data_IF_785293844719
#
_entry.id   IF_785293844719
#
_cell.length_a   1.000
_cell.length_b   1.000
_cell.length_c   1.000
_cell.angle_alpha   90.00
_cell.angle_beta   90.00
_cell.angle_gamma   90.00
#
_symmetry.space_group_name_H-M   'P 1'
#
loop_
_entity.id
_entity.type
_entity.pdbx_description
1 polymer ?
#
# COMPACT_ATOMS: atom_id res chain seq x y z
N UNK A 1 -19.52 16.76 -5.29
CA UNK A 1 -18.95 15.93 -4.36
C UNK A 1 -17.69 17.49 -5.11
N UNK A 2 -16.21 17.61 -3.92
CA UNK A 2 -15.00 18.10 -4.86
C UNK A 2 -14.38 17.09 -6.08
N UNK A 3 -14.10 17.93 -7.72
CA UNK A 3 -13.76 17.39 -8.25
C UNK A 3 -12.37 16.49 -8.02
N UNK A 4 -11.34 16.67 -6.80
CA UNK A 4 -10.84 15.51 -6.13
C UNK A 4 -11.23 14.15 -6.04
N UNK A 5 -12.23 13.96 -5.00
CA UNK A 5 -12.82 13.38 -4.41
C UNK A 5 -13.28 12.13 -5.48
N UNK A 6 -14.15 12.70 -6.63
CA UNK A 6 -14.51 12.55 -7.59
C UNK A 6 -13.35 11.69 -8.07
N UNK A 7 -12.13 12.35 -9.08
CA UNK A 7 -11.24 12.24 -9.67
C UNK A 7 -10.31 10.21 -8.70
N UNK A 8 -10.40 10.80 -7.09
CA UNK A 8 -9.54 9.77 -6.51
C UNK A 8 -10.65 8.82 -6.46
N UNK A 9 -11.87 8.85 -6.54
CA UNK A 9 -12.83 7.42 -6.35
C UNK A 9 -12.92 6.90 -8.11
N UNK A 10 -12.84 7.63 -9.12
CA UNK A 10 -12.30 7.25 -10.18
C UNK A 10 -11.49 6.06 -10.69
N UNK A 11 -10.37 6.79 -9.70
CA UNK A 11 -8.89 5.50 -9.79
C UNK A 11 -8.75 4.57 -8.97
N UNK A 12 -9.88 4.41 -7.38
CA UNK A 12 -9.98 3.38 -6.95
C UNK A 12 -10.71 2.36 -7.81
N UNK A 13 -11.49 2.70 -8.47
CA UNK A 13 -12.48 1.63 -9.20
C UNK A 13 -11.89 1.51 -10.19
N UNK A 14 -11.11 2.09 -11.09
CA UNK A 14 -10.35 1.47 -11.71
C UNK A 14 -9.15 0.74 -11.09
N UNK A 15 -8.51 0.77 -10.43
CA UNK A 15 -7.47 0.31 -9.57
C UNK A 15 -7.99 -1.24 -8.91
N UNK A 16 -9.31 -1.31 -8.43
CA UNK A 16 -10.04 -2.56 -8.21
C UNK A 16 -10.81 -3.16 -9.78
N UNK A 17 -11.00 -2.71 -10.72
CA UNK A 17 -11.14 -3.83 -11.84
C UNK A 17 -10.19 -4.27 -12.43
N UNK A 18 -8.47 -3.72 -12.65
CA UNK A 18 -7.74 -4.08 -12.41
C UNK A 18 -7.21 -5.24 -11.49
N UNK A 19 -7.45 -4.87 -10.12
CA UNK A 19 -6.77 -6.23 -9.48
C UNK A 19 -7.92 -7.26 -9.89
N UNK A 20 -8.88 -7.32 -9.99
CA UNK A 20 -9.80 -8.22 -10.71
C UNK A 20 -9.47 -8.93 -11.88
N UNK A 21 -8.95 -8.53 -13.02
CA UNK A 21 -8.86 -8.65 -13.75
C UNK A 21 -7.35 -9.30 -13.87
N UNK A 22 -6.23 -8.53 -13.05
CA UNK A 22 -4.87 -9.22 -13.11
C UNK A 22 -4.71 -10.62 -12.37
N UNK A 23 -5.20 -10.45 -10.68
CA UNK A 23 -4.91 -11.15 -9.93
C UNK A 23 -5.73 -12.13 -9.28
N UNK A 24 -7.53 -11.42 -9.72
CA UNK A 24 -8.61 -12.89 -9.56
C UNK A 24 -8.52 -12.12 -7.92
N UNK A 25 -8.28 -11.01 -7.39
CA UNK A 25 -8.52 -10.65 -5.96
C UNK A 25 -8.87 -8.99 -5.87
N UNK A 26 -10.13 -9.05 -4.07
CA UNK A 26 -10.01 -7.45 -4.27
C UNK A 26 -8.88 -7.00 -4.41
N UNK A 27 -9.06 -5.14 -4.58
CA UNK A 27 -7.73 -4.62 -4.17
C UNK A 27 -7.69 -4.23 -2.76
N UNK A 28 -6.02 -4.74 -2.72
CA UNK A 28 -5.48 -4.31 -1.46
C UNK A 28 -5.26 -3.07 -0.62
N UNK A 29 -5.88 -2.21 -0.14
CA UNK A 29 -5.69 -1.04 0.58
C UNK A 29 -4.95 -1.36 2.05
N UNK A 30 -4.02 -0.27 1.83
CA UNK A 30 -2.79 -0.22 2.89
C UNK A 30 -2.81 0.50 4.07
N UNK A 31 -3.14 0.14 5.30
CA UNK A 31 -3.31 1.22 6.14
C UNK A 31 -2.20 0.84 7.13
N UNK A 32 -1.89 2.36 7.84
CA UNK A 32 -0.98 2.59 8.77
C UNK A 32 -1.43 3.32 9.73
N UNK A 33 -2.76 3.24 9.85
CA UNK A 33 -3.18 4.05 11.28
C UNK A 33 -3.37 5.70 11.15
N UNK A 34 -2.95 6.21 10.39
CA UNK A 34 -2.59 7.73 10.18
C UNK A 34 -3.63 8.40 8.85
N UNK A 35 -3.84 9.68 8.96
CA UNK A 35 -5.11 10.19 8.28
C UNK A 35 -4.82 10.02 6.57
N UNK A 36 -4.02 10.11 6.05
CA UNK A 36 -3.76 9.83 4.31
C UNK A 36 -4.53 8.22 4.23
N UNK A 37 -4.12 7.32 4.94
CA UNK A 37 -4.66 6.01 4.80
C UNK A 37 -6.38 5.61 5.43
N UNK A 38 -6.90 6.74 6.49
CA UNK A 38 -8.12 6.71 6.71
C UNK A 38 -8.40 7.20 5.48
N UNK A 39 -7.57 8.45 4.84
CA UNK A 39 -9.06 9.27 4.14
C UNK A 39 -9.01 8.31 2.58
N UNK A 40 -7.93 7.49 2.14
CA UNK A 40 -7.96 6.28 1.06
C UNK A 40 -9.24 5.14 1.77
N UNK A 41 -9.06 4.75 2.76
CA UNK A 41 -9.98 3.88 3.25
C UNK A 41 -11.60 4.04 3.32
N UNK A 42 -11.47 5.48 3.81
CA UNK A 42 -13.00 6.20 3.31
C UNK A 42 -13.44 6.34 2.26
N UNK A 43 -12.36 6.50 0.80
CA UNK A 43 -12.49 6.77 -0.40
C UNK A 43 -13.17 5.16 -1.00
N UNK A 44 -12.29 4.57 -0.31
CA UNK A 44 -12.58 3.03 -0.88
C UNK A 44 -13.82 2.51 -0.54
N UNK A 45 -14.27 2.86 0.88
CA UNK A 45 -16.11 2.67 1.15
C UNK A 45 -16.52 3.53 0.25
N UNK A 46 -17.07 4.97 -0.18
CA UNK A 46 -17.43 5.50 -0.94
C UNK A 46 -17.52 5.06 -2.23
N UNK A 47 -16.28 4.95 -3.39
CA UNK A 47 -16.15 3.73 -4.61
C UNK A 47 -17.32 2.81 -4.43
N UNK A 48 -17.45 2.45 -3.30
CA UNK A 48 -18.03 0.94 -3.50
C UNK A 48 -17.55 -0.17 -3.79
N UNK A 49 -16.33 -0.40 -3.80
CA UNK A 49 -15.44 -1.41 -4.29
C UNK A 49 -15.52 -2.56 -3.41
N UNK A 50 -15.00 -3.69 -4.17
CA UNK A 50 -14.82 -5.23 -3.32
C UNK A 50 -12.80 -4.34 -2.99
N UNK A 51 -13.09 -4.40 -1.42
CA UNK A 51 -11.32 -4.16 -1.16
C UNK A 51 -10.89 -4.89 -0.17
N UNK A 52 -9.85 -5.37 0.49
CA UNK A 52 -8.81 -6.13 1.64
C UNK A 52 -8.60 -5.02 2.26
N UNK A 53 -8.23 -4.84 3.32
CA UNK A 53 -7.26 -3.92 3.79
C UNK A 53 -6.15 -4.83 5.08
N UNK A 54 -4.83 -4.46 5.39
CA UNK A 54 -3.50 -4.98 5.34
C UNK A 54 -2.90 -3.89 5.90
N UNK A 55 -2.31 -4.15 7.35
CA UNK A 55 -1.64 -3.27 8.25
C UNK A 55 -0.09 -3.80 8.10
N UNK A 56 0.92 -3.28 7.67
CA UNK A 56 2.49 -3.96 8.24
C UNK A 56 2.76 -3.70 9.22
N UNK A 57 2.89 -4.32 10.22
CA UNK A 57 3.20 -3.86 11.82
C UNK A 57 4.94 -4.24 12.22
N UNK A 58 4.97 -2.53 12.44
CA UNK A 58 6.38 -2.85 12.32
C UNK A 58 7.14 -2.76 13.60
N UNK A 59 6.32 -3.27 14.80
CA UNK A 59 7.11 -3.33 16.23
C UNK A 59 7.50 -2.43 16.52
N UNK A 60 7.59 -0.66 15.85
CA UNK A 60 8.21 -0.09 16.30
C UNK A 60 7.06 1.33 16.39
N UNK A 61 5.47 0.82 16.31
CA UNK A 61 4.53 1.71 16.06
C UNK A 61 3.98 2.38 17.47
N UNK A 62 3.95 3.27 17.76
CA UNK A 62 3.48 3.80 19.07
C UNK A 62 2.19 2.75 19.47
N UNK A 63 1.89 2.86 20.94
CA UNK A 63 1.06 1.89 21.27
C UNK A 63 -0.44 2.54 20.78
N UNK A 64 -0.86 3.34 21.08
CA UNK A 64 -2.04 4.82 20.39
C UNK A 64 -2.54 4.52 18.96
N UNK A 65 -1.34 3.92 18.31
CA UNK A 65 -1.28 3.35 16.57
C UNK A 65 -1.95 1.96 16.58
N UNK A 66 -1.23 1.14 17.52
CA UNK A 66 -1.54 -0.11 17.52
C UNK A 66 -2.92 -0.76 17.92
N UNK A 67 -3.43 0.52 18.86
CA UNK A 67 -4.83 0.29 19.30
C UNK A 67 -5.62 0.77 18.33
N UNK A 68 -5.78 2.00 18.11
CA UNK A 68 -6.46 2.69 16.92
C UNK A 68 -6.38 1.89 15.65
N UNK A 69 -5.09 0.63 15.05
CA UNK A 69 -5.42 0.08 13.87
C UNK A 69 -6.83 -1.20 14.36
N UNK A 70 -6.59 -1.79 15.53
CA UNK A 70 -7.34 -2.97 15.76
C UNK A 70 -8.37 -2.96 15.94
N UNK A 71 -8.97 -1.27 16.57
CA UNK A 71 -10.38 -0.90 16.85
C UNK A 71 -10.70 -0.70 15.60
N UNK A 72 -10.09 0.03 14.27
CA UNK A 72 -10.67 0.19 13.02
C UNK A 72 -10.75 -1.29 12.38
N UNK A 73 -9.89 -2.31 12.23
CA UNK A 73 -9.85 -3.05 11.97
C UNK A 73 -11.18 -3.97 12.60
N UNK A 74 -12.05 -4.22 13.76
CA UNK A 74 -12.74 -4.51 14.46
C UNK A 74 -14.49 -4.11 13.48
N UNK A 75 -13.79 -2.67 13.37
CA UNK A 75 -15.05 -1.74 12.95
C UNK A 75 -15.69 -2.73 11.33
N UNK A 76 -14.32 -2.52 10.74
CA UNK A 76 -14.48 -2.99 9.18
C UNK A 76 -14.54 -4.35 9.13
N UNK A 77 -14.19 -5.61 10.23
CA UNK A 77 -14.63 -6.76 9.73
C UNK A 77 -16.03 -7.11 10.58
N UNK A 78 -16.86 -6.20 11.01
CA UNK A 78 -18.20 -6.38 11.24
C UNK A 78 -19.09 -5.36 10.32
N UNK A 79 -18.47 -4.82 9.18
CA UNK A 79 -18.53 -4.74 8.62
C UNK A 79 -18.72 -5.58 7.01
N UNK A 80 -18.29 -6.71 7.19
CA UNK A 80 -17.86 -8.06 6.60
C UNK A 80 -16.38 -7.85 5.56
N UNK A 81 -16.15 -6.41 5.94
CA UNK A 81 -14.07 -6.77 5.07
C UNK A 81 -13.49 -7.34 5.91
N UNK A 82 -12.87 -7.76 5.16
CA UNK A 82 -11.11 -8.39 5.63
C UNK A 82 -10.44 -7.63 6.12
N UNK A 83 -9.65 -8.04 7.10
CA UNK A 83 -8.71 -7.34 7.59
C UNK A 83 -7.72 -8.32 7.64
N UNK A 84 -6.08 -7.52 7.75
CA UNK A 84 -4.81 -8.55 8.06
C UNK A 84 -4.18 -7.85 8.80
N UNK A 85 -3.30 -8.52 9.23
CA UNK A 85 -2.10 -8.05 10.18
C UNK A 85 -0.57 -8.17 9.60
N UNK A 86 -0.16 -7.82 8.23
CA UNK A 86 1.42 -8.76 8.70
C UNK A 86 2.32 -8.32 9.09
N UNK A 87 3.01 -9.65 9.62
CA UNK A 87 3.98 -9.71 10.52
C UNK A 87 4.82 -10.39 9.57
N UNK A 88 5.79 -9.49 9.34
CA UNK A 88 7.37 -9.87 8.55
C UNK A 88 7.69 -10.94 9.17
N UNK A 89 8.14 -12.11 8.75
CA UNK A 89 9.02 -13.44 9.20
C UNK A 89 9.76 -13.83 8.17
N UNK A 90 11.31 -14.05 8.88
CA UNK A 90 12.06 -14.65 8.41
C UNK A 90 11.84 -15.78 7.34
N UNK A 91 13.19 -16.38 6.46
CA UNK A 91 12.61 -17.53 5.81
C UNK A 91 12.84 -18.59 7.11
N UNK A 92 13.10 -18.60 7.85
CA UNK A 92 13.06 -19.92 9.19
C UNK A 92 11.90 -19.50 10.22
N UNK A 93 10.82 -18.50 9.59
CA UNK A 93 9.71 -18.79 10.34
C UNK A 93 10.41 -17.92 11.32
N UNK A 94 11.38 -17.28 11.61
CA UNK A 94 11.28 -16.28 12.83
C UNK A 94 10.61 -15.13 12.74
N UNK A 95 9.80 -14.56 13.54
CA UNK A 95 9.20 -13.00 13.04
C UNK A 95 10.36 -11.70 13.18
N UNK A 96 10.23 -11.13 12.12
CA UNK A 96 10.92 -9.61 12.08
C UNK A 96 10.76 -8.46 12.71
N UNK A 97 11.43 -8.01 13.61
CA UNK A 97 11.22 -7.02 14.60
C UNK A 97 12.26 -6.01 14.39
N UNK A 98 11.80 -4.44 15.00
CA UNK A 98 12.89 -3.51 14.95
C UNK A 98 13.86 -3.83 15.78
N UNK A 99 13.39 -4.99 16.86
CA UNK A 99 14.62 -5.32 17.87
C UNK A 99 15.69 -6.37 17.53
N UNK A 100 15.38 -7.27 17.02
CA UNK A 100 16.14 -8.27 16.07
C UNK A 100 16.72 -7.36 14.87
N UNK A 101 16.37 -7.11 14.40
CA UNK A 101 17.10 -6.25 13.16
C UNK A 101 17.95 -5.52 13.21
N UNK A 102 18.18 -4.27 14.74
CA UNK A 102 19.48 -3.62 14.68
C UNK A 102 20.87 -4.46 14.94
N UNK A 103 20.49 -5.39 15.88
CA UNK A 103 21.66 -6.19 15.95
C UNK A 103 22.13 -6.45 14.69
N UNK A 104 21.44 -7.11 13.31
CA UNK A 104 21.58 -7.85 12.81
C UNK A 104 22.24 -6.54 11.13
N UNK A 105 21.65 -5.29 11.74
CA UNK A 105 22.16 -4.47 10.45
C UNK A 105 23.31 -3.54 11.14
N UNK A 106 23.58 -4.21 12.49
CA UNK A 106 25.19 -3.49 13.90
C UNK A 106 24.98 -1.67 13.53
N UNK A 107 23.70 -1.21 13.43
CA UNK A 107 23.58 -0.06 13.02
C UNK A 107 22.09 0.30 13.42
N UNK A 108 21.64 1.54 13.82
CA UNK A 108 19.99 1.93 14.08
C UNK A 108 19.65 2.57 12.91
N UNK A 109 18.68 2.74 12.70
CA UNK A 109 17.66 3.06 11.67
C UNK A 109 17.96 4.43 11.14
N UNK A 110 18.55 5.03 10.49
CA UNK A 110 18.57 6.89 10.27
C UNK A 110 17.35 6.72 9.31
N UNK A 111 17.87 8.68 9.03
CA UNK A 111 16.99 9.02 7.96
C UNK A 111 17.43 8.75 6.19
N UNK A 112 18.46 8.31 6.40
CA UNK A 112 19.49 8.26 5.29
C UNK A 112 19.60 6.69 5.26
N UNK A 113 19.52 5.55 6.32
CA UNK A 113 19.44 3.84 6.13
C UNK A 113 18.20 3.44 6.85
N UNK A 114 17.86 3.66 5.99
CA UNK A 114 16.05 3.00 6.29
C UNK A 114 15.80 1.54 5.80
N UNK A 115 16.55 1.08 5.83
CA UNK A 115 16.37 -0.10 6.32
C UNK A 115 15.24 -1.23 6.91
N UNK A 116 14.90 -0.34 7.77
CA UNK A 116 13.19 -0.82 8.21
C UNK A 116 12.17 -0.50 7.65
N UNK A 117 12.19 0.40 6.58
CA UNK A 117 11.37 0.38 5.60
C UNK A 117 11.04 -0.91 5.00
N UNK A 118 12.05 -1.05 4.28
CA UNK A 118 12.14 -1.57 3.18
C UNK A 118 11.76 -3.39 3.82
N UNK A 119 12.29 -3.76 5.48
CA UNK A 119 12.28 -4.84 5.51
C UNK A 119 10.59 -5.51 6.48
N UNK A 120 10.51 -4.02 6.59
CA UNK A 120 9.00 -4.10 7.51
C UNK A 120 7.64 -3.51 6.87
N UNK A 121 7.74 -2.36 6.46
CA UNK A 121 6.66 -1.74 5.35
C UNK A 121 6.52 -2.33 4.09
N UNK A 122 7.37 -2.23 3.42
CA UNK A 122 7.94 -2.34 1.58
C UNK A 122 7.32 -4.03 1.20
N UNK A 123 7.11 -5.16 2.56
CA UNK A 123 7.38 -6.38 2.20
C UNK A 123 5.76 -7.09 1.76
N UNK A 124 4.78 -6.43 1.85
CA UNK A 124 3.22 -6.18 1.96
C UNK A 124 2.93 -6.10 0.39
N UNK A 125 1.67 -6.59 0.19
CA UNK A 125 0.97 -6.72 -1.22
C UNK A 125 1.77 -7.48 -2.35
N UNK A 126 2.20 -8.38 -2.04
CA UNK A 126 3.48 -9.44 -3.19
C UNK A 126 2.22 -9.81 -3.80
N UNK A 127 2.61 -9.55 -5.34
CA UNK A 127 1.84 -10.28 -6.43
C UNK A 127 0.21 -9.58 -6.24
N UNK A 128 -0.17 -8.69 -5.57
CA UNK A 128 -1.42 -7.71 -5.56
C UNK A 128 -1.39 -6.28 -6.34
N UNK A 129 -2.52 -6.12 -6.86
CA UNK A 129 -2.69 -4.56 -6.86
C UNK A 129 -3.13 -3.96 -5.57
N UNK A 130 -2.46 -2.81 -4.94
CA UNK A 130 -2.06 -2.55 -3.74
C UNK A 130 -2.87 -0.66 -4.14
N UNK A 131 -3.74 0.00 -2.53
CA UNK A 131 -3.36 0.95 -3.04
C UNK A 131 -2.99 1.48 -1.47
N UNK A 132 -2.28 2.82 -1.80
CA UNK A 132 -1.50 3.56 -0.88
C UNK A 132 -2.17 4.87 -0.41
N UNK A 133 -1.60 5.65 0.83
CA UNK A 133 -2.12 6.61 1.10
C UNK A 133 -0.78 8.00 0.54
N UNK A 134 -0.42 7.54 -0.32
CA UNK A 134 1.30 8.38 -0.67
C UNK A 134 0.81 9.72 -1.25
N UNK A 135 1.09 11.00 -0.87
CA UNK A 135 0.77 12.14 -1.79
C UNK A 135 1.86 12.51 -2.28
N UNK A 136 1.68 13.47 -3.47
CA UNK A 136 2.61 13.87 -4.42
C UNK A 136 3.21 15.12 -3.46
N UNK A 137 2.70 15.52 -2.24
CA UNK A 137 3.15 16.89 -1.94
C UNK A 137 4.19 16.50 -0.64
N UNK A 138 4.56 15.67 -0.19
CA UNK A 138 4.80 15.05 0.71
C UNK A 138 6.37 15.24 0.65
N UNK A 139 7.05 15.06 -0.07
CA UNK A 139 8.52 14.91 -0.25
C UNK A 139 8.39 15.25 -1.98
N UNK A 140 9.74 15.96 -2.56
CA UNK A 140 10.45 16.39 -3.86
C UNK A 140 10.08 14.68 -4.81
N UNK A 141 10.94 13.58 -4.13
CA UNK A 141 10.91 12.35 -4.63
C UNK A 141 9.14 11.66 -4.96
N UNK A 142 8.95 12.12 -3.88
CA UNK A 142 6.70 11.84 -4.52
C UNK A 142 6.44 12.32 -5.33
N UNK A 143 6.73 13.44 -5.84
CA UNK A 143 6.15 14.42 -6.54
C UNK A 143 6.21 14.07 -8.29
N UNK A 144 7.71 12.85 -8.56
CA UNK A 144 7.36 12.57 -9.68
C UNK A 144 6.94 10.90 -9.79
N UNK A 145 6.15 10.66 -8.84
CA UNK A 145 5.14 9.43 -8.82
C UNK A 145 4.15 9.29 -9.30
N UNK A 146 3.80 8.55 -10.06
CA UNK A 146 2.56 8.40 -10.72
C UNK A 146 1.41 7.84 -10.33
N UNK A 147 0.34 7.74 -10.59
CA UNK A 147 -1.38 7.83 -10.08
C UNK A 147 -0.66 6.18 -10.33
N UNK A 148 -0.01 5.57 -11.04
CA UNK A 148 -0.09 4.55 -11.22
C UNK A 148 1.59 3.78 -10.59
N UNK A 149 1.83 2.96 -10.57
CA UNK A 149 3.72 2.10 -10.06
C UNK A 149 3.27 0.20 -10.06
N UNK A 150 4.24 -0.14 -10.97
CA UNK A 150 4.20 -1.14 -10.69
C UNK A 150 5.92 -1.45 -10.61
N UNK A 151 6.22 -2.13 -9.44
CA UNK A 151 7.16 -2.36 -8.45
C UNK A 151 7.75 -4.14 -8.69
N UNK A 152 8.54 -4.60 -9.01
CA UNK A 152 9.24 -5.60 -9.14
C UNK A 152 10.25 -5.96 -8.25
N UNK A 153 10.34 -6.93 -7.71
CA UNK A 153 11.44 -7.58 -6.93
C UNK A 153 12.87 -7.47 -7.24
N UNK A 154 12.84 -7.44 -8.62
CA UNK A 154 14.33 -7.15 -9.22
C UNK A 154 14.63 -5.63 -9.00
N UNK A 155 15.14 -5.15 -8.81
CA UNK A 155 16.67 -3.72 -8.42
C UNK A 155 16.28 -2.84 -9.65
N UNK A 156 15.18 -3.33 -9.98
CA UNK A 156 15.07 -2.77 -11.52
C UNK A 156 13.40 -1.55 -11.69
N UNK A 157 13.87 -0.32 -11.25
CA UNK A 157 12.52 0.38 -12.44
C UNK A 157 11.22 0.37 -11.76
N UNK A 158 10.84 1.33 -10.63
CA UNK A 158 9.48 1.77 -10.55
C UNK A 158 9.23 2.27 -11.95
N UNK A 159 8.42 1.63 -12.38
CA UNK A 159 7.50 2.15 -13.78
C UNK A 159 6.56 3.51 -13.08
N UNK A 160 6.37 4.82 -13.38
CA UNK A 160 5.36 5.49 -13.18
C UNK A 160 4.63 5.93 -14.35
N UNK A 161 3.56 5.76 -13.77
CA UNK A 161 2.35 5.70 -14.86
C UNK A 161 1.32 6.60 -14.42
N UNK A 162 0.83 7.62 -15.62
CA UNK A 162 -0.59 8.28 -15.14
C UNK A 162 -1.38 7.55 -15.72
N UNK A 163 -2.30 6.88 -15.07
CA UNK A 163 -3.99 6.26 -15.38
C UNK A 163 -4.90 7.45 -15.64
N UNK A 164 -4.80 8.12 -15.67
CA UNK A 164 -5.75 9.66 -16.50
C UNK A 164 -5.22 9.91 -18.12
N UNK A 165 -4.29 8.73 -18.44
CA UNK A 165 -3.85 8.74 -20.08
C UNK A 165 -3.88 7.62 -20.48
N UNK A 166 -4.31 7.28 -21.28
CA UNK A 166 -5.35 6.18 -22.16
C UNK A 166 -3.62 5.49 -22.49
N UNK A 167 -2.79 5.75 -23.05
CA UNK A 167 -1.38 5.51 -23.52
C UNK A 167 -0.67 4.05 -22.35
N UNK A 168 -0.19 5.15 -21.03
CA UNK A 168 -0.22 4.40 -19.79
C UNK A 168 -0.88 3.60 -18.89
N UNK A 169 -2.29 4.18 -19.28
CA UNK A 169 -3.36 2.68 -18.85
C UNK A 169 -3.19 1.30 -19.32
N UNK A 170 -2.97 1.44 -20.75
CA UNK A 170 -2.78 -0.07 -21.70
C UNK A 170 -1.57 -0.17 -21.04
N UNK A 171 -0.39 0.41 -21.37
CA UNK A 171 1.01 -0.05 -20.94
C UNK A 171 0.61 -1.01 -19.47
N UNK A 172 0.11 -0.24 -18.43
CA UNK A 172 0.03 -0.57 -17.26
C UNK A 172 -0.82 -2.03 -17.43
N UNK A 173 -1.82 -2.03 -17.77
CA UNK A 173 -3.09 -3.23 -17.82
C UNK A 173 -1.94 -4.21 -18.83
N UNK A 174 -1.64 -4.20 -19.97
CA UNK A 174 -0.68 -5.26 -20.74
C UNK A 174 0.87 -5.78 -20.44
N UNK A 175 0.84 -4.96 -19.30
CA UNK A 175 2.76 -5.04 -19.09
C UNK A 175 2.41 -6.69 -18.13
N UNK A 176 3.82 -7.56 -18.70
CA UNK A 176 3.34 -9.17 -18.36
C UNK A 176 4.69 -8.96 -17.08
N UNK A 177 5.26 -8.35 -16.66
CA UNK A 177 5.77 -8.01 -14.61
C UNK A 177 5.22 -8.40 -14.14
N UNK A 178 6.04 -9.61 -13.81
CA UNK A 178 5.83 -10.14 -12.03
C UNK A 178 6.06 -9.31 -11.05
N UNK A 179 4.76 -8.69 -10.10
CA UNK A 179 5.60 -7.71 -9.12
C UNK A 179 3.88 -6.91 -8.68
N UNK A 180 4.04 -6.04 -7.58
CA UNK A 180 3.08 -5.76 -6.85
C UNK A 180 2.91 -4.34 -8.25
N UNK A 181 1.71 -4.01 -8.28
CA UNK A 181 0.86 -3.14 -8.25
C UNK A 181 0.23 -1.91 -8.03
N UNK A 182 0.97 -0.74 -7.77
CA UNK A 182 0.32 0.43 -6.74
C UNK A 182 -0.23 1.50 -7.22
N UNK A 183 -1.68 1.91 -6.96
CA UNK A 183 -2.08 2.67 -6.92
C UNK A 183 -1.92 3.93 -6.16
N UNK A 184 -2.26 5.39 -6.08
CA UNK A 184 -1.87 6.53 -5.63
C UNK A 184 -2.87 7.22 -5.73
N UNK A 185 -4.09 7.17 -5.08
CA UNK A 185 -5.41 7.67 -5.63
C UNK A 185 -5.32 9.35 -5.25
N UNK A 186 -5.02 9.89 -4.66
CA UNK A 186 -4.56 11.28 -3.76
C UNK A 186 -3.44 11.83 -3.72
#
# INVERSE_FOLDING_TARGET
>A
MSDKVDIAVKRLREAAEMSQALYDKPLLVTYSGGKDSDTVLRLAQIAKIPFEVQHSHTTADAPETVYHVRDKFRELELAGIKCEIDYHTQPDGTRTTMWNLIPRKLIPPTRLVRYCCAELKEGGGKDRMITTGVRWDESTARKSRGALEIISKRREKSIFLNNDNDEDRRLFETCTMKGKRVSNPI
#
